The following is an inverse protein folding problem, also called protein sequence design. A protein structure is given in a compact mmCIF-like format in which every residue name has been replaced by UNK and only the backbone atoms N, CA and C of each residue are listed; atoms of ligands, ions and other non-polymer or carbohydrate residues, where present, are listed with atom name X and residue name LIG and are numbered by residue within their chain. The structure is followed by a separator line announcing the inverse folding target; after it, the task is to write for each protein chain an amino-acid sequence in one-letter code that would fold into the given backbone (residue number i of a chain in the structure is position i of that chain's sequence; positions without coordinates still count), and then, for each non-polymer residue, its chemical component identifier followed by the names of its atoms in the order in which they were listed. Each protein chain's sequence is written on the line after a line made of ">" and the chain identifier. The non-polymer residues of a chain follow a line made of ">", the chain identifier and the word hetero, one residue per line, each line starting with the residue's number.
data_IF_150784719856
#
_entry.id   IF_150784719856
#
_cell.length_a   1.000
_cell.length_b   1.000
_cell.length_c   1.000
_cell.angle_alpha   90.00
_cell.angle_beta   90.00
_cell.angle_gamma   90.00
#
_symmetry.space_group_name_H-M   'P 1'
#
loop_
_entity.id
_entity.type
_entity.pdbx_description
1 polymer ?
#
# COMPACT_ATOMS: atom_id res chain seq x y z
N UNK A 1 -22.18 -4.93 1.14
CA UNK A 1 -22.93 -6.13 1.53
C UNK A 1 -21.81 -7.26 1.28
N UNK A 2 -20.92 -7.84 0.42
CA UNK A 2 -19.95 -8.64 0.53
C UNK A 2 -19.47 -8.40 1.64
N UNK A 3 -19.04 -7.38 1.51
CA UNK A 3 -17.57 -6.98 2.85
C UNK A 3 -18.16 -7.30 3.83
N UNK A 4 -19.29 -6.68 4.55
CA UNK A 4 -19.96 -6.77 5.70
C UNK A 4 -19.78 -8.13 6.10
N UNK A 5 -20.28 -9.17 5.56
CA UNK A 5 -20.21 -10.36 5.52
C UNK A 5 -19.27 -11.39 5.52
N UNK A 6 -18.53 -11.15 5.03
CA UNK A 6 -16.96 -11.29 4.83
C UNK A 6 -16.26 -10.95 6.73
N UNK A 7 -16.70 -9.72 6.63
CA UNK A 7 -15.66 -9.44 8.10
C UNK A 7 -16.40 -10.49 9.27
N UNK A 8 -17.96 -10.59 9.45
CA UNK A 8 -18.55 -11.41 10.33
C UNK A 8 -18.51 -12.73 10.65
N UNK A 9 -18.14 -13.26 9.11
CA UNK A 9 -18.11 -14.52 8.62
C UNK A 9 -16.75 -15.17 9.96
N UNK A 10 -15.75 -13.73 9.26
CA UNK A 10 -14.26 -14.27 10.24
C UNK A 10 -14.49 -13.83 11.32
N UNK A 11 -14.97 -12.89 11.56
CA UNK A 11 -14.81 -12.61 13.74
C UNK A 11 -15.83 -13.86 13.95
N UNK A 12 -16.85 -14.31 13.53
CA UNK A 12 -17.43 -15.39 14.24
C UNK A 12 -16.41 -16.90 14.21
N UNK A 13 -15.59 -17.15 12.83
CA UNK A 13 -14.90 -18.43 12.81
C UNK A 13 -13.84 -18.28 13.92
N UNK A 14 -13.25 -16.87 14.27
CA UNK A 14 -12.10 -16.56 15.07
C UNK A 14 -12.72 -17.01 16.39
N UNK A 15 -14.29 -16.52 16.92
CA UNK A 15 -14.71 -16.95 17.84
C UNK A 15 -14.65 -17.84 18.43
N UNK A 16 -15.87 -18.64 17.56
CA UNK A 16 -15.88 -19.97 17.41
C UNK A 16 -14.40 -21.25 17.91
N UNK A 17 -13.59 -20.83 17.16
CA UNK A 17 -12.13 -21.74 17.17
C UNK A 17 -11.52 -21.41 18.66
N UNK A 18 -11.53 -20.00 19.68
CA UNK A 18 -11.05 -19.62 20.43
C UNK A 18 -12.42 -19.95 21.71
N UNK A 19 -13.24 -20.44 21.81
CA UNK A 19 -14.43 -20.83 22.44
C UNK A 19 -13.56 -22.68 22.49
N UNK A 20 -13.52 -23.05 21.40
CA UNK A 20 -13.41 -24.42 21.34
C UNK A 20 -11.93 -24.97 22.21
N UNK A 21 -11.08 -24.07 21.92
CA UNK A 21 -9.70 -24.33 22.39
C UNK A 21 -9.52 -23.70 24.05
N UNK A 22 -10.32 -22.91 24.50
CA UNK A 22 -10.38 -22.66 25.98
C UNK A 22 -11.15 -23.48 26.57
N UNK A 23 -12.20 -24.02 26.19
CA UNK A 23 -13.40 -25.07 26.82
C UNK A 23 -12.74 -26.00 26.78
N UNK A 24 -12.06 -26.80 25.64
CA UNK A 24 -11.17 -28.29 25.84
C UNK A 24 -10.18 -27.82 27.07
N UNK A 25 -9.26 -26.47 27.01
CA UNK A 25 -8.42 -26.40 28.15
C UNK A 25 -8.78 -26.21 29.30
N UNK A 26 -9.89 -25.41 29.41
CA UNK A 26 -10.62 -25.53 30.99
C UNK A 26 -11.25 -26.79 31.37
N UNK A 27 -12.15 -27.67 30.39
CA UNK A 27 -12.74 -28.81 30.74
C UNK A 27 -11.89 -29.74 31.46
N UNK A 28 -10.51 -29.88 30.46
CA UNK A 28 -9.12 -31.10 30.96
C UNK A 28 -8.59 -31.10 32.07
N UNK A 29 -8.73 -29.31 32.50
CA UNK A 29 -7.25 -29.52 33.68
C UNK A 29 -8.40 -29.11 34.83
N UNK A 30 -9.79 -28.71 34.95
CA UNK A 30 -10.71 -28.87 35.94
C UNK A 30 -11.85 -29.29 36.38
N UNK A 31 -12.30 -29.76 34.90
CA UNK A 31 -13.38 -30.41 34.73
C UNK A 31 -13.77 -32.16 35.38
N UNK A 32 -14.57 -32.42 35.30
CA UNK A 32 -14.84 -34.03 35.72
C UNK A 32 -14.90 -34.91 34.50
N UNK A 33 -15.06 -36.58 34.60
CA UNK A 33 -15.32 -36.66 33.31
C UNK A 33 -16.13 -36.41 32.62
N UNK A 34 -17.33 -36.23 33.07
CA UNK A 34 -18.92 -35.70 32.49
C UNK A 34 -19.19 -34.39 31.76
N UNK A 35 -18.18 -33.40 32.73
CA UNK A 35 -17.61 -32.01 31.70
C UNK A 35 -17.34 -32.18 30.79
N UNK A 36 -15.88 -32.82 30.69
CA UNK A 36 -15.17 -33.02 29.43
C UNK A 36 -16.13 -33.98 28.32
N UNK A 37 -17.11 -34.92 28.65
CA UNK A 37 -17.64 -35.88 27.28
C UNK A 37 -18.87 -34.43 27.25
N UNK A 38 -19.55 -33.15 28.29
CA UNK A 38 -20.14 -32.92 27.63
C UNK A 38 -19.63 -31.62 26.58
N UNK A 39 -18.63 -30.56 27.04
CA UNK A 39 -17.79 -29.64 26.26
C UNK A 39 -17.40 -30.69 24.80
N UNK A 40 -16.69 -32.05 25.02
CA UNK A 40 -16.47 -32.66 23.47
C UNK A 40 -17.65 -32.69 22.95
N UNK A 41 -18.82 -32.88 23.36
CA UNK A 41 -20.31 -32.82 22.34
C UNK A 41 -20.58 -31.75 21.71
N UNK A 42 -20.35 -30.67 22.76
CA UNK A 42 -20.85 -29.54 22.35
C UNK A 42 -19.71 -28.42 21.22
N UNK A 43 -18.65 -29.20 21.20
CA UNK A 43 -17.71 -28.86 20.47
C UNK A 43 -18.27 -29.51 19.01
N UNK A 44 -18.37 -31.01 18.56
CA UNK A 44 -18.43 -31.56 17.63
C UNK A 44 -20.03 -31.28 17.50
N UNK A 45 -20.86 -30.75 17.79
CA UNK A 45 -21.61 -29.77 17.24
C UNK A 45 -21.85 -28.86 16.89
N UNK A 46 -20.69 -28.14 17.55
CA UNK A 46 -19.74 -26.76 17.10
C UNK A 46 -19.12 -26.64 15.56
N UNK A 47 -18.59 -27.43 14.93
CA UNK A 47 -18.02 -27.82 13.98
C UNK A 47 -19.46 -27.57 12.92
N UNK A 48 -20.17 -27.85 13.07
CA UNK A 48 -21.37 -27.84 11.78
C UNK A 48 -21.55 -25.61 11.52
N UNK A 49 -21.26 -25.71 12.48
CA UNK A 49 -21.20 -23.68 12.47
C UNK A 49 -20.00 -23.26 11.83
N UNK A 50 -18.86 -24.05 12.46
CA UNK A 50 -17.63 -23.47 12.80
C UNK A 50 -17.08 -23.42 10.56
N UNK A 51 -17.69 -25.02 9.92
CA UNK A 51 -17.49 -25.06 8.89
C UNK A 51 -17.78 -24.02 7.52
N UNK A 52 -19.39 -24.18 7.47
CA UNK A 52 -19.79 -23.28 6.64
C UNK A 52 -19.36 -21.65 7.11
N UNK A 53 -18.99 -21.52 8.43
CA UNK A 53 -18.48 -20.07 8.44
C UNK A 53 -17.28 -19.51 7.99
N UNK A 54 -16.59 -20.47 7.74
CA UNK A 54 -15.15 -20.47 7.47
C UNK A 54 -15.25 -20.86 5.78
N UNK A 55 -15.91 -21.47 5.13
CA UNK A 55 -16.35 -21.80 3.57
C UNK A 55 -16.92 -20.22 3.10
N UNK A 56 -17.30 -19.62 3.72
CA UNK A 56 -18.36 -18.78 3.40
C UNK A 56 -16.98 -16.82 3.52
N UNK A 57 -16.68 -17.59 4.54
CA UNK A 57 -15.49 -16.21 4.73
C UNK A 57 -14.22 -16.60 3.60
N UNK A 58 -14.18 -17.58 3.52
CA UNK A 58 -13.20 -17.99 2.34
C UNK A 58 -13.31 -17.46 1.17
N UNK A 59 -15.01 -18.12 0.55
CA UNK A 59 -15.50 -17.49 -0.94
C UNK A 59 -15.56 -16.12 -1.04
N UNK A 60 -16.22 -15.47 0.04
CA UNK A 60 -16.42 -13.98 0.26
C UNK A 60 -15.00 -13.40 0.12
N UNK A 61 -13.73 -13.98 0.71
CA UNK A 61 -12.49 -13.01 0.55
C UNK A 61 -12.30 -13.31 -0.54
N UNK A 62 -12.12 -14.13 -1.08
CA UNK A 62 -11.61 -14.80 -2.67
C UNK A 62 -11.84 -13.37 -3.91
N UNK A 63 -13.32 -13.76 -3.34
CA UNK A 63 -14.52 -12.58 -4.10
C UNK A 63 -13.71 -11.04 -4.27
N UNK A 64 -13.57 -10.51 -2.59
CA UNK A 64 -13.33 -9.63 -2.52
C UNK A 64 -11.37 -9.13 -2.88
N UNK A 65 -11.06 -10.25 -2.93
CA UNK A 65 -9.46 -9.73 -3.63
C UNK A 65 -9.21 -9.88 -5.38
N UNK A 66 -10.39 -10.66 -5.63
CA UNK A 66 -10.01 -10.00 -6.94
C UNK A 66 -8.83 -10.59 -7.82
N UNK A 67 -8.10 -10.08 -8.55
CA UNK A 67 -7.23 -10.17 -9.36
C UNK A 67 -6.00 -9.35 -8.42
N UNK A 68 -6.13 -9.48 -7.49
CA UNK A 68 -4.64 -8.50 -6.70
C UNK A 68 -3.38 -9.50 -6.22
N UNK A 69 -2.28 -8.88 -6.74
CA UNK A 69 -1.10 -9.21 -6.83
C UNK A 69 -0.43 -9.02 -5.70
N UNK A 70 -0.40 -8.18 -4.86
CA UNK A 70 0.18 -7.63 -3.66
C UNK A 70 0.11 -8.17 -2.65
N UNK A 71 1.50 -8.65 -1.69
CA UNK A 71 1.90 -9.61 -1.18
C UNK A 71 0.91 -9.70 0.40
N UNK A 72 0.49 -9.18 0.23
CA UNK A 72 -0.82 -9.18 1.65
C UNK A 72 -2.16 -9.60 1.17
N UNK A 73 -2.34 -9.59 -0.11
CA UNK A 73 -3.37 -10.11 -0.66
C UNK A 73 -3.14 -12.03 -1.07
N UNK A 74 -1.96 -12.35 -1.83
CA UNK A 74 -1.75 -13.13 -1.86
C UNK A 74 -1.76 -14.19 -1.17
N UNK A 75 -0.89 -13.56 0.20
CA UNK A 75 -0.91 -14.12 1.61
C UNK A 75 -2.23 -14.96 2.61
N UNK A 76 -3.12 -13.78 2.19
CA UNK A 76 -4.61 -14.14 2.67
C UNK A 76 -5.00 -15.27 1.83
N UNK A 77 -5.10 -14.94 0.51
CA UNK A 77 -5.61 -16.32 -0.14
C UNK A 77 -4.87 -17.73 0.29
N UNK A 78 -3.78 -18.01 0.62
CA UNK A 78 -3.20 -18.89 1.16
C UNK A 78 -3.43 -19.67 2.37
N UNK A 79 -3.38 -18.87 3.15
CA UNK A 79 -3.80 -18.61 4.84
C UNK A 79 -5.47 -19.24 4.59
N UNK A 80 -6.28 -18.61 3.92
CA UNK A 80 -7.67 -18.97 4.47
C UNK A 80 -8.26 -20.44 3.82
N UNK A 81 -7.89 -21.16 2.75
CA UNK A 81 -7.62 -22.42 2.74
C UNK A 81 -7.02 -23.51 3.69
N UNK A 82 -5.80 -23.24 4.08
CA UNK A 82 -5.32 -23.80 5.04
C UNK A 82 -6.15 -24.07 6.27
N UNK A 83 -6.39 -23.30 7.00
CA UNK A 83 -7.36 -22.63 8.06
C UNK A 83 -8.59 -24.01 7.92
N UNK A 84 -9.59 -23.44 6.41
CA UNK A 84 -10.54 -24.32 6.43
C UNK A 84 -10.09 -26.10 6.37
N UNK A 85 -9.10 -26.11 5.52
CA UNK A 85 -8.91 -27.73 5.39
C UNK A 85 -8.27 -28.45 6.70
N UNK A 86 -7.43 -27.42 7.65
CA UNK A 86 -7.38 -27.87 9.07
C UNK A 86 -8.41 -28.28 10.04
N UNK A 87 -9.51 -27.48 9.88
CA UNK A 87 -10.90 -27.23 10.40
C UNK A 87 -11.09 -28.82 9.56
N UNK A 88 -11.69 -28.81 8.35
CA UNK A 88 -12.32 -29.86 7.84
C UNK A 88 -11.76 -31.33 7.78
N UNK A 89 -10.64 -31.18 7.91
CA UNK A 89 -9.48 -32.89 8.14
C UNK A 89 -9.18 -33.29 9.01
N UNK A 90 -8.77 -32.18 9.99
CA UNK A 90 -8.04 -32.62 11.14
C UNK A 90 -9.25 -32.16 12.57
N UNK A 91 -9.60 -31.03 12.62
CA UNK A 91 -10.54 -30.66 13.77
C UNK A 91 -11.56 -31.77 13.74
N UNK A 92 -12.07 -31.67 12.41
CA UNK A 92 -13.90 -32.54 12.56
C UNK A 92 -13.52 -33.88 13.11
N UNK A 93 -12.97 -34.72 12.44
CA UNK A 93 -12.48 -35.80 13.31
C UNK A 93 -12.11 -35.79 14.52
N UNK A 94 -11.36 -34.97 14.38
CA UNK A 94 -10.65 -35.38 16.06
C UNK A 94 -11.94 -34.76 17.39
N UNK A 95 -12.77 -34.07 16.80
CA UNK A 95 -13.92 -33.52 17.48
C UNK A 95 -14.95 -34.95 17.97
N UNK A 96 -15.02 -35.84 16.76
CA UNK A 96 -15.80 -36.82 16.62
C UNK A 96 -15.37 -38.14 17.51
N UNK A 97 -14.41 -38.57 17.59
CA UNK A 97 -13.18 -39.25 18.20
C UNK A 97 -13.48 -38.47 19.53
N UNK A 98 -12.90 -37.39 19.93
CA UNK A 98 -12.79 -37.16 21.17
C UNK A 98 -14.33 -37.06 21.91
N UNK A 99 -15.08 -36.96 21.23
CA UNK A 99 -16.74 -36.77 21.87
C UNK A 99 -17.14 -38.13 21.86
N UNK A 100 -17.07 -39.06 21.38
CA UNK A 100 -17.13 -40.48 21.47
C UNK A 100 -16.47 -41.04 22.55
N UNK A 101 -15.60 -41.06 22.81
CA UNK A 101 -14.59 -41.35 23.20
C UNK A 101 -14.76 -41.20 25.08
N UNK A 102 -14.57 -40.09 24.71
CA UNK A 102 -15.10 -38.48 26.23
C UNK A 102 -16.95 -39.41 27.09
N UNK A 103 -17.51 -39.70 25.69
CA UNK A 103 -19.04 -39.88 26.41
C UNK A 103 -18.84 -41.70 26.93
N UNK A 104 -18.21 -42.38 26.51
CA UNK A 104 -17.46 -43.71 26.99
C UNK A 104 -16.47 -43.55 27.76
N UNK A 105 -16.70 -42.81 28.75
CA UNK A 105 -15.36 -42.85 29.66
C UNK A 105 -13.91 -43.29 29.47
N UNK A 106 -13.82 -43.16 28.10
CA UNK A 106 -12.43 -43.67 27.42
C UNK A 106 -11.23 -42.44 27.62
N UNK A 107 -10.71 -42.52 28.85
CA UNK A 107 -9.73 -41.34 28.59
C UNK A 107 -8.22 -41.71 28.78
N UNK A 108 -7.87 -42.92 27.67
CA UNK A 108 -6.66 -43.50 27.48
C UNK A 108 -5.18 -42.88 26.40
N UNK A 109 -4.39 -43.24 26.17
CA UNK A 109 -3.69 -42.25 25.98
C UNK A 109 -3.61 -41.83 24.32
N UNK A 110 -4.37 -42.58 23.54
CA UNK A 110 -4.91 -42.24 21.86
C UNK A 110 -5.73 -41.09 22.36
N UNK A 111 -6.92 -40.89 23.19
CA UNK A 111 -7.37 -39.79 23.32
C UNK A 111 -6.74 -38.51 23.59
N UNK A 112 -5.52 -38.83 24.66
CA UNK A 112 -5.23 -37.49 24.92
C UNK A 112 -4.06 -37.69 23.97
N UNK A 113 -3.37 -37.79 23.01
CA UNK A 113 -2.70 -38.03 21.19
C UNK A 113 -3.53 -37.25 20.86
N UNK A 114 -4.99 -37.90 20.69
CA UNK A 114 -5.74 -36.77 19.58
C UNK A 114 -6.56 -35.83 20.20
N UNK A 115 -6.10 -35.51 20.92
CA UNK A 115 -6.52 -34.06 21.74
C UNK A 115 -5.14 -33.63 21.97
N UNK A 116 -4.34 -33.89 21.94
CA UNK A 116 -3.23 -32.74 21.79
C UNK A 116 -2.80 -32.42 20.05
N UNK A 117 -3.34 -33.52 19.61
CA UNK A 117 -3.32 -33.07 17.65
C UNK A 117 -4.27 -32.11 17.78
N UNK A 118 -6.13 -32.19 18.12
CA UNK A 118 -6.57 -31.26 17.91
C UNK A 118 -6.53 -29.72 18.61
N UNK A 119 -5.75 -29.65 19.69
CA UNK A 119 -5.31 -28.37 20.38
C UNK A 119 -4.09 -27.90 18.98
N UNK A 120 -3.07 -28.73 18.70
CA UNK A 120 -2.13 -27.99 17.91
C UNK A 120 -2.87 -27.51 16.42
N UNK A 121 -3.80 -28.12 15.89
CA UNK A 121 -4.83 -27.76 14.77
C UNK A 121 -5.38 -26.56 14.66
N UNK A 122 -5.57 -26.67 15.91
CA UNK A 122 -6.99 -25.52 16.45
C UNK A 122 -6.20 -24.37 16.51
N UNK A 123 -5.02 -24.38 17.43
CA UNK A 123 -3.69 -23.43 17.19
C UNK A 123 -3.67 -22.59 15.89
N UNK A 124 -2.78 -23.52 14.96
CA UNK A 124 -2.52 -22.85 13.75
C UNK A 124 -3.93 -22.61 12.89
N UNK A 125 -5.22 -23.10 13.47
CA UNK A 125 -6.29 -22.26 12.73
C UNK A 125 -6.90 -20.46 13.38
N UNK A 126 -6.64 -20.94 14.33
CA UNK A 126 -6.84 -19.46 15.34
C UNK A 126 -5.74 -18.26 14.95
N UNK A 127 -4.36 -18.52 14.82
CA UNK A 127 -3.27 -18.27 14.10
C UNK A 127 -3.34 -17.46 12.76
N UNK A 128 -3.65 -18.59 12.21
CA UNK A 128 -3.97 -18.05 10.76
C UNK A 128 -5.25 -17.27 10.20
N UNK A 129 -6.54 -17.50 11.13
CA UNK A 129 -7.78 -16.43 10.55
C UNK A 129 -7.34 -14.97 11.58
N UNK A 130 -6.63 -15.31 12.96
CA UNK A 130 -6.02 -13.90 13.31
C UNK A 130 -5.50 -13.01 12.82
N UNK A 131 -4.26 -13.64 11.82
CA UNK A 131 -3.70 -13.01 11.17
C UNK A 131 -4.23 -12.59 9.63
N UNK A 132 -5.66 -13.32 9.53
CA UNK A 132 -5.86 -12.49 8.04
C UNK A 132 -7.22 -11.30 8.79
N UNK A 133 -7.58 -11.32 10.08
CA UNK A 133 -8.41 -10.59 10.53
C UNK A 133 -7.81 -9.35 10.14
N UNK A 134 -6.41 -9.39 11.44
CA UNK A 134 -4.99 -8.05 11.15
C UNK A 134 -5.40 -7.81 9.36
N UNK A 135 -4.35 -8.18 8.76
CA UNK A 135 -4.35 -8.41 7.17
C UNK A 135 -5.86 -7.71 6.81
N UNK A 136 -6.61 -8.03 7.01
CA UNK A 136 -8.23 -7.23 6.57
C UNK A 136 -8.22 -5.59 6.92
N UNK A 137 -8.00 -5.32 8.49
CA UNK A 137 -8.00 -4.49 8.96
C UNK A 137 -6.81 -3.44 8.37
N UNK A 138 -6.09 -3.67 8.16
CA UNK A 138 -4.82 -3.15 7.61
C UNK A 138 -5.37 -2.74 6.00
N UNK A 139 -5.75 -3.74 5.22
CA UNK A 139 -6.34 -3.36 3.76
C UNK A 139 -6.82 -2.63 3.87
N UNK A 140 -7.95 -2.60 4.96
CA UNK A 140 -9.04 -0.86 5.01
C UNK A 140 -8.86 0.00 5.77
N UNK A 141 -7.19 0.30 6.28
CA UNK A 141 -6.69 1.48 6.53
C UNK A 141 -6.75 1.32 8.45
N UNK A 142 -7.72 0.69 8.67
CA UNK A 142 -7.87 0.59 10.10
C UNK A 142 -7.30 0.11 11.32
N UNK A 143 -6.21 -0.29 10.42
CA UNK A 143 -5.09 -0.81 11.23
C UNK A 143 -3.43 -0.44 10.43
N UNK A 144 -2.61 0.39 11.18
CA UNK A 144 -1.31 0.54 10.48
C UNK A 144 -0.66 -0.64 10.36
N UNK A 145 -0.79 -1.47 9.35
CA UNK A 145 -0.02 -2.88 8.80
C UNK A 145 1.73 -2.40 9.04
N UNK A 146 1.55 -2.95 10.28
CA UNK A 146 3.63 -3.06 11.02
C UNK A 146 4.34 -2.18 9.95
N UNK A 147 3.65 -0.73 9.68
CA UNK A 147 4.01 0.08 8.91
C UNK A 147 5.13 0.81 9.97
N UNK A 148 6.20 1.69 9.67
CA UNK A 148 7.37 2.31 10.21
C UNK A 148 6.21 3.32 10.60
N UNK A 149 6.30 4.30 11.98
CA UNK A 149 5.56 5.48 12.09
C UNK A 149 5.86 6.50 10.98
N UNK A 150 6.72 6.56 10.26
CA UNK A 150 7.56 7.36 9.20
C UNK A 150 6.52 7.27 8.32
N UNK A 151 6.48 8.57 7.58
CA UNK A 151 5.33 9.12 6.72
C UNK A 151 6.32 8.05 5.36
N UNK A 152 5.26 7.46 4.34
CA UNK A 152 5.66 6.83 3.11
C UNK A 152 4.90 6.56 1.89
N UNK A 153 5.02 6.54 0.83
CA UNK A 153 4.35 6.12 -0.46
C UNK A 153 4.58 5.33 -1.38
N UNK A 154 4.12 4.12 -1.55
CA UNK A 154 4.29 2.94 -1.99
C UNK A 154 3.16 2.88 -3.43
N UNK A 155 3.78 2.76 -4.53
CA UNK A 155 3.05 2.35 -5.73
C UNK A 155 2.50 0.90 -5.79
N UNK A 156 0.88 0.64 -5.90
CA UNK A 156 0.57 -0.71 -6.39
C UNK A 156 0.46 -0.86 -7.67
N UNK A 157 0.71 -2.04 -8.00
CA UNK A 157 1.30 -2.49 -9.58
C UNK A 157 -0.11 -2.29 -10.31
N UNK A 158 -0.37 -1.85 -11.52
CA UNK A 158 -1.98 -1.51 -11.75
C UNK A 158 -2.86 -0.77 -11.09
N UNK A 159 -2.76 -0.06 -10.01
CA UNK A 159 -3.32 0.27 -9.50
C UNK A 159 -2.91 1.96 -8.65
N UNK A 160 -3.63 2.37 -7.24
CA UNK A 160 -3.12 3.63 -6.86
C UNK A 160 -1.59 3.85 -6.52
N UNK A 161 -1.11 4.72 -5.86
CA UNK A 161 -0.49 5.43 -4.89
C UNK A 161 -1.09 4.96 -3.34
N UNK A 162 -0.24 4.43 -2.78
CA UNK A 162 -0.47 4.59 -1.50
C UNK A 162 0.14 5.27 -0.36
N UNK A 163 -0.65 6.09 0.26
CA UNK A 163 0.51 7.01 1.14
C UNK A 163 -0.17 6.21 2.38
N UNK A 164 0.94 6.25 2.85
CA UNK A 164 1.04 5.83 4.59
C UNK A 164 1.86 6.78 6.14
N UNK A 165 0.62 7.15 6.87
CA UNK A 165 1.11 8.17 7.83
C UNK A 165 1.46 9.89 7.20
N UNK A 166 1.06 10.46 6.02
CA UNK A 166 0.74 11.28 5.28
C UNK A 166 0.81 12.48 6.32
N UNK A 167 1.09 13.33 6.76
CA UNK A 167 1.57 14.70 7.41
C UNK A 167 0.00 15.33 6.88
N UNK A 168 0.29 15.97 5.65
CA UNK A 168 -0.40 16.88 5.20
C UNK A 168 -0.61 16.26 3.56
N UNK A 169 -2.10 16.51 3.41
CA UNK A 169 -2.66 16.68 2.06
C UNK A 169 -2.76 17.95 1.63
N UNK A 170 -2.26 18.90 0.65
CA UNK A 170 -2.93 20.07 0.22
C UNK A 170 -3.59 19.86 -1.11
N UNK A 171 -5.19 20.22 -1.14
CA UNK A 171 -5.18 20.35 -2.78
C UNK A 171 -4.87 21.48 -3.75
N UNK A 172 -5.79 21.53 -4.81
CA UNK A 172 -4.92 22.42 -6.31
C UNK A 172 -5.26 23.66 -5.77
N UNK A 173 -6.34 24.28 -4.61
CA UNK A 173 -6.28 25.43 -4.22
C UNK A 173 -5.89 25.37 -3.01
N UNK A 174 -4.67 24.64 -2.38
CA UNK A 174 -4.27 25.19 -0.83
C UNK A 174 -4.92 24.67 -0.29
N UNK A 175 -6.62 24.54 -0.38
CA UNK A 175 -7.04 24.33 1.18
C UNK A 175 -6.55 22.27 1.69
N UNK A 176 -6.20 22.00 2.74
CA UNK A 176 -5.57 21.16 3.63
C UNK A 176 -6.65 19.91 3.23
N UNK A 177 -6.66 18.73 2.75
CA UNK A 177 -7.66 17.87 2.84
C UNK A 177 -7.35 16.77 3.83
N UNK A 178 -8.59 16.25 3.88
CA UNK A 178 -8.61 14.98 5.13
C UNK A 178 -7.36 13.53 4.65
N UNK A 179 -6.70 13.93 5.67
CA UNK A 179 -5.57 12.81 5.89
C UNK A 179 -6.10 11.26 6.76
N UNK A 180 -6.04 10.27 5.93
CA UNK A 180 -6.13 8.63 6.92
C UNK A 180 -5.12 8.16 7.03
N UNK A 181 -4.65 7.05 8.32
CA UNK A 181 -3.23 6.52 8.63
C UNK A 181 -2.66 5.90 6.81
N UNK A 182 -3.21 5.41 6.13
CA UNK A 182 -3.64 4.88 4.93
C UNK A 182 -4.73 5.62 4.08
N UNK A 183 -4.12 5.98 2.74
CA UNK A 183 -5.12 6.31 1.58
C UNK A 183 -4.14 6.42 0.98
N UNK A 184 -5.64 5.75 -0.46
CA UNK A 184 -5.06 5.52 -1.89
C UNK A 184 -5.21 6.52 -2.41
N UNK A 185 -4.57 6.90 -3.41
CA UNK A 185 -4.34 8.19 -4.35
C UNK A 185 -4.20 7.73 -5.95
N UNK A 186 -5.22 8.45 -6.21
CA UNK A 186 -5.54 8.33 -7.25
C UNK A 186 -4.27 8.57 -9.20
N UNK A 187 -3.75 7.76 -9.17
CA UNK A 187 -2.92 8.22 -10.42
C UNK A 187 -3.19 7.03 -12.38
N UNK A 188 -4.38 6.90 -12.45
CA UNK A 188 -5.13 6.70 -13.28
C UNK A 188 -5.58 7.51 -14.27
N UNK A 189 -5.89 8.81 -13.35
CA UNK A 189 -6.92 9.94 -14.11
C UNK A 189 -8.08 9.61 -13.95
N UNK A 190 -8.66 8.81 -13.81
CA UNK A 190 -10.43 8.34 -14.00
C UNK A 190 -10.96 8.34 -12.65
N UNK A 191 -10.39 7.99 -11.62
CA UNK A 191 -11.16 8.53 -10.45
C UNK A 191 -12.36 9.47 -10.26
N UNK A 192 -13.29 8.74 -9.76
CA UNK A 192 -14.32 10.20 -9.53
C UNK A 192 -14.47 11.08 -8.51
N UNK A 193 -13.76 10.70 -7.40
CA UNK A 193 -13.56 10.32 -6.21
C UNK A 193 -11.92 11.50 -5.68
N UNK A 194 -11.10 12.24 -7.46
CA UNK A 194 -10.02 12.53 -7.10
C UNK A 194 -9.88 13.61 -6.12
N UNK A 195 -8.23 13.60 -4.84
CA UNK A 195 -7.21 12.96 -5.69
C UNK A 195 -7.25 11.18 -5.05
N UNK A 196 -8.62 10.86 -4.18
CA UNK A 196 -9.00 9.28 -3.63
C UNK A 196 -8.91 8.82 -5.14
N UNK A 197 -8.55 7.55 -5.15
CA UNK A 197 -8.96 6.30 -5.56
C UNK A 197 -10.17 5.76 -5.24
N UNK A 198 -11.35 5.43 -5.99
CA UNK A 198 -12.51 5.04 -6.26
C UNK A 198 -12.29 3.23 -6.78
N UNK A 199 -11.11 3.02 -7.43
CA UNK A 199 -11.02 1.65 -8.05
C UNK A 199 -11.35 1.60 -9.58
N UNK A 200 -11.95 2.88 -10.14
CA UNK A 200 -12.04 2.70 -11.64
C UNK A 200 -10.99 2.31 -12.72
N UNK A 201 -9.54 2.58 -11.61
CA UNK A 201 -8.00 1.87 -12.06
C UNK A 201 -8.29 0.12 -12.88
N UNK A 202 -9.46 -0.57 -12.01
CA UNK A 202 -9.54 -1.66 -12.19
C UNK A 202 -10.24 -2.04 -13.43
N UNK A 203 -11.56 -1.30 -13.71
CA UNK A 203 -12.48 -1.18 -14.78
C UNK A 203 -11.43 -1.06 -15.86
N UNK A 204 -10.68 0.10 -16.11
CA UNK A 204 -10.06 0.37 -17.42
C UNK A 204 -8.42 -0.11 -17.70
N UNK A 205 -8.31 -1.35 -16.75
CA UNK A 205 -7.17 -2.07 -17.08
C UNK A 205 -5.57 -1.03 -17.02
N UNK A 206 -5.97 -0.54 -16.23
CA UNK A 206 -4.85 0.95 -16.00
C UNK A 206 -3.38 -0.02 -15.74
N UNK A 207 -2.56 0.71 -17.06
CA UNK A 207 -1.17 0.21 -16.67
C UNK A 207 -0.29 1.19 -15.64
N UNK A 208 0.36 0.04 -15.35
CA UNK A 208 1.25 1.45 -14.10
C UNK A 208 3.26 0.97 -14.97
N UNK A 209 3.04 -0.11 -15.26
CA UNK A 209 4.23 0.50 -16.47
C UNK A 209 5.24 1.08 -16.79
N UNK A 210 6.52 1.65 -16.36
CA UNK A 210 7.03 2.31 -17.15
C UNK A 210 7.26 2.16 -18.40
N UNK A 211 7.47 2.93 -19.59
CA UNK A 211 7.92 3.02 -20.84
C UNK A 211 8.36 3.89 -21.14
N UNK A 212 9.33 4.54 -20.71
CA UNK A 212 10.14 5.71 -21.08
C UNK A 212 11.35 4.59 -20.85
N UNK A 213 12.24 5.12 -22.37
CA UNK A 213 13.49 4.31 -22.88
C UNK A 213 14.76 5.39 -21.65
N UNK A 214 15.58 3.51 -21.11
CA UNK A 214 16.32 3.91 -20.01
C UNK A 214 17.48 4.54 -20.88
N UNK A 215 17.94 4.47 -21.83
CA UNK A 215 18.80 5.28 -22.26
C UNK A 215 18.70 6.94 -22.30
N UNK A 216 17.63 7.28 -21.85
CA UNK A 216 17.26 9.20 -21.42
C UNK A 216 17.62 9.45 -20.27
N UNK A 217 17.72 8.78 -19.19
CA UNK A 217 18.55 8.23 -17.93
C UNK A 217 19.78 8.82 -17.89
N UNK A 218 20.13 10.30 -18.04
CA UNK A 218 21.16 10.85 -18.01
C UNK A 218 21.40 11.97 -17.78
N UNK A 219 22.62 12.07 -17.26
CA UNK A 219 22.43 13.87 -16.45
C UNK A 219 23.46 14.84 -17.28
N UNK A 220 22.71 15.42 -17.67
CA UNK A 220 23.28 16.78 -18.49
C UNK A 220 24.03 18.13 -17.25
N UNK A 221 24.98 18.23 -17.59
CA UNK A 221 25.65 19.08 -17.26
C UNK A 221 25.99 20.95 -17.65
N UNK A 222 25.57 22.04 -16.82
CA UNK A 222 25.59 22.90 -17.89
C UNK A 222 26.66 24.16 -16.46
N UNK A 223 27.92 23.90 -16.77
CA UNK A 223 29.10 24.82 -16.36
C UNK A 223 28.80 26.09 -16.32
N UNK A 224 29.03 26.97 -14.70
CA UNK A 224 29.14 28.51 -15.00
C UNK A 224 30.31 28.75 -14.03
N UNK A 225 30.58 29.67 -13.98
CA UNK A 225 31.71 30.46 -13.19
C UNK A 225 31.87 29.86 -11.87
N UNK A 226 30.43 30.51 -10.95
CA UNK A 226 30.42 30.28 -9.72
C UNK A 226 29.49 29.32 -9.45
N UNK A 227 28.64 28.27 -10.20
CA UNK A 227 27.78 27.65 -10.30
C UNK A 227 27.47 26.74 -11.35
N UNK A 228 27.78 25.42 -10.93
CA UNK A 228 27.27 24.41 -12.24
C UNK A 228 25.73 23.55 -11.98
N UNK A 229 24.86 23.74 -13.11
CA UNK A 229 23.56 23.04 -12.48
C UNK A 229 23.57 21.77 -13.86
N UNK A 230 22.97 20.77 -12.77
CA UNK A 230 23.22 19.33 -13.59
C UNK A 230 21.49 19.17 -13.13
N UNK A 231 20.78 18.76 -14.96
CA UNK A 231 19.63 18.49 -14.97
C UNK A 231 19.46 16.69 -15.67
N UNK A 232 18.35 16.23 -15.11
CA UNK A 232 18.07 15.32 -15.60
C UNK A 232 16.98 15.05 -16.48
N UNK A 233 16.24 15.22 -17.48
CA UNK A 233 15.13 15.42 -18.97
C UNK A 233 14.40 14.16 -17.98
N UNK A 234 14.88 13.10 -17.82
CA UNK A 234 13.75 11.87 -17.18
C UNK A 234 12.72 12.06 -16.21
N UNK A 235 13.37 13.17 -15.06
CA UNK A 235 12.51 13.50 -14.11
C UNK A 235 11.71 14.62 -14.20
N UNK A 236 11.83 15.42 -15.35
CA UNK A 236 11.46 16.82 -15.62
C UNK A 236 10.35 16.37 -15.57
N UNK A 237 9.20 17.07 -14.89
CA UNK A 237 7.78 17.29 -14.65
C UNK A 237 7.30 18.45 -16.25
N UNK A 238 7.81 19.65 -16.47
CA UNK A 238 8.01 20.08 -17.28
C UNK A 238 7.03 21.43 -16.79
N UNK A 239 7.22 21.59 -15.36
CA UNK A 239 6.58 22.57 -14.16
C UNK A 239 6.69 24.23 -14.54
N UNK A 240 7.77 24.16 -15.33
CA UNK A 240 8.38 25.35 -16.03
C UNK A 240 8.65 26.83 -14.83
N UNK A 241 9.13 25.99 -13.61
CA UNK A 241 9.33 27.26 -12.48
C UNK A 241 10.96 27.52 -13.13
N UNK A 242 11.65 26.86 -13.57
CA UNK A 242 13.20 27.60 -14.07
C UNK A 242 12.83 28.72 -14.89
N UNK A 243 12.02 28.69 -15.86
CA UNK A 243 11.95 29.65 -17.25
C UNK A 243 11.48 30.73 -16.48
N UNK A 244 10.20 30.09 -15.58
CA UNK A 244 9.09 31.74 -15.18
C UNK A 244 10.29 32.64 -14.25
N UNK A 245 11.43 31.61 -13.13
CA UNK A 245 12.23 32.46 -12.26
C UNK A 245 13.21 33.22 -12.85
N UNK A 246 13.95 32.21 -13.82
CA UNK A 246 15.19 32.70 -14.62
C UNK A 246 15.26 32.29 -16.23
N UNK A 247 14.54 33.26 -16.94
CA UNK A 247 14.26 33.32 -17.97
C UNK A 247 15.87 33.25 -18.71
N UNK A 248 16.64 34.15 -18.35
CA UNK A 248 17.58 34.68 -19.26
C UNK A 248 18.56 33.47 -18.80
N UNK A 249 18.92 32.82 -18.09
CA UNK A 249 19.64 31.29 -17.76
C UNK A 249 18.98 30.29 -17.87
N UNK A 250 17.61 29.91 -18.04
CA UNK A 250 16.65 28.88 -18.88
C UNK A 250 15.74 29.28 -19.94
N UNK A 251 16.41 28.98 -20.99
CA UNK A 251 15.79 29.05 -22.39
C UNK A 251 15.65 27.87 -23.33
N UNK A 252 14.43 27.03 -23.52
CA UNK A 252 14.29 26.41 -24.05
C UNK A 252 14.09 26.49 -25.56
N UNK A 253 14.11 27.82 -25.73
CA UNK A 253 14.56 28.03 -27.52
C UNK A 253 15.60 28.10 -28.13
N UNK A 254 16.56 27.91 -27.20
CA UNK A 254 18.27 28.06 -27.62
C UNK A 254 18.86 26.68 -27.05
N UNK A 255 20.57 26.40 -27.54
CA UNK A 255 20.98 25.52 -27.56
C UNK A 255 22.23 25.66 -27.32
N UNK A 256 23.07 25.99 -25.48
CA UNK A 256 22.40 25.13 -24.79
C UNK A 256 21.37 26.03 -24.31
N UNK A 257 20.29 25.07 -23.65
CA UNK A 257 19.07 25.61 -23.03
C UNK A 257 18.82 25.78 -21.66
N UNK A 258 19.72 25.72 -20.83
CA UNK A 258 20.82 26.35 -19.94
C UNK A 258 21.79 27.31 -19.66
N UNK A 259 22.28 28.20 -19.83
CA UNK A 259 23.49 29.47 -19.44
C UNK A 259 23.16 29.45 -17.97
N UNK A 260 24.45 29.01 -17.24
CA UNK A 260 24.47 28.97 -15.51
C UNK A 260 25.20 30.82 -15.63
N UNK A 261 26.02 31.24 -16.51
CA UNK A 261 26.19 32.59 -16.01
C UNK A 261 25.76 33.59 -16.09
N UNK A 262 24.26 32.90 -17.11
CA UNK A 262 23.19 34.17 -17.16
C UNK A 262 22.54 34.57 -16.25
N UNK A 263 22.50 34.16 -15.27
CA UNK A 263 22.03 34.46 -13.68
C UNK A 263 22.82 34.39 -12.03
N UNK A 264 22.42 34.94 -11.51
CA UNK A 264 23.33 34.83 -10.00
C UNK A 264 23.54 33.75 -9.46
N UNK A 265 24.09 33.07 -9.18
CA UNK A 265 24.06 31.65 -8.07
C UNK A 265 22.94 31.86 -7.31
N UNK A 266 22.74 32.44 -6.12
CA UNK A 266 21.57 32.60 -5.50
C UNK A 266 19.72 32.46 -6.26
N UNK A 267 20.23 33.00 -7.17
CA UNK A 267 19.09 32.88 -8.39
C UNK A 267 18.91 31.53 -9.05
N UNK A 268 20.04 31.02 -9.61
CA UNK A 268 19.65 29.38 -9.57
C UNK A 268 19.72 28.33 -8.57
N UNK A 269 20.11 28.74 -7.62
CA UNK A 269 19.77 27.89 -6.09
C UNK A 269 18.62 28.07 -5.78
N UNK A 270 18.39 29.10 -5.94
CA UNK A 270 16.36 29.39 -6.26
C UNK A 270 15.62 28.54 -7.15
N UNK A 271 15.92 28.25 -7.92
CA UNK A 271 15.69 27.94 -9.09
C UNK A 271 15.72 26.25 -8.56
N UNK A 272 16.58 25.57 -8.51
CA UNK A 272 16.77 24.23 -8.21
C UNK A 272 15.68 24.08 -6.92
N UNK A 273 15.28 24.72 -5.84
CA UNK A 273 14.42 24.92 -4.93
C UNK A 273 13.15 24.80 -5.01
N UNK A 274 12.92 25.55 -6.09
CA UNK A 274 11.56 25.35 -6.46
C UNK A 274 11.13 24.18 -7.53
N UNK A 275 12.39 23.76 -8.31
CA UNK A 275 11.99 22.89 -9.10
C UNK A 275 11.10 21.57 -8.35
N UNK A 276 10.02 20.84 -8.98
CA UNK A 276 9.60 20.18 -7.83
C UNK A 276 9.82 18.87 -7.88
N UNK A 277 10.22 18.70 -8.95
CA UNK A 277 10.59 17.18 -9.53
C UNK A 277 12.09 17.16 -9.23
N UNK A 278 12.73 17.91 -9.02
CA UNK A 278 13.94 16.82 -8.29
C UNK A 278 15.32 17.11 -9.45
N UNK A 279 14.44 17.43 -10.99
CA UNK A 279 15.09 17.22 -11.72
C UNK A 279 16.62 18.43 -12.64
N UNK A 280 16.46 19.31 -11.48
CA UNK A 280 17.57 20.35 -11.09
C UNK A 280 18.54 20.36 -10.35
N UNK A 281 19.70 19.70 -10.36
CA UNK A 281 20.05 20.11 -8.85
C UNK A 281 21.33 21.30 -9.28
N UNK A 282 22.39 22.21 -8.35
CA UNK A 282 23.66 22.38 -8.54
C UNK A 282 24.45 21.86 -7.45
N UNK A 283 25.51 22.65 -8.26
CA UNK A 283 27.39 22.24 -7.17
C UNK A 283 28.05 23.19 -7.63
N UNK A 284 28.45 23.58 -6.14
CA UNK A 284 29.59 24.94 -6.41
C UNK A 284 31.03 24.07 -6.68
N UNK A 285 31.94 24.93 -6.81
CA UNK A 285 33.37 24.92 -7.35
C UNK A 285 33.71 24.25 -6.43
N UNK A 286 34.13 22.30 -6.91
CA UNK A 286 34.96 21.57 -5.72
C UNK A 286 33.99 20.81 -4.64
N UNK A 287 32.32 20.98 -4.95
CA UNK A 287 31.31 20.31 -4.63
C UNK A 287 30.67 19.15 -5.36
N UNK A 288 30.14 18.71 -4.31
CA UNK A 288 29.25 17.40 -5.10
C UNK A 288 27.55 18.51 -5.64
N UNK A 289 27.10 17.68 -6.57
CA UNK A 289 25.98 17.90 -6.87
C UNK A 289 24.83 17.81 -5.91
N UNK A 290 23.86 18.64 -5.45
CA UNK A 290 22.79 18.69 -4.44
C UNK A 290 21.96 19.17 -4.89
N UNK A 291 20.66 19.09 -4.21
CA UNK A 291 19.07 19.57 -3.95
C UNK A 291 19.08 20.40 -3.30
N UNK A 292 18.16 21.64 -3.79
CA UNK A 292 17.43 22.24 -2.46
C UNK A 292 15.92 21.35 -2.20
N UNK A 293 15.41 21.26 -1.05
CA UNK A 293 14.16 20.58 -1.19
C UNK A 293 13.14 21.34 -0.07
N UNK A 294 13.60 22.50 0.44
CA UNK A 294 13.23 22.79 1.82
C UNK A 294 12.42 21.62 2.91
N UNK A 295 12.05 22.46 3.91
CA UNK A 295 11.31 21.89 5.16
C UNK A 295 10.24 21.40 5.04
N UNK A 296 9.15 21.74 4.13
CA UNK A 296 7.86 20.80 4.21
C UNK A 296 7.60 19.72 3.71
N UNK A 297 7.01 18.98 4.83
CA UNK A 297 6.72 17.64 4.22
C UNK A 297 4.92 17.50 4.31
N UNK A 298 5.08 16.63 2.69
CA UNK A 298 3.59 16.50 2.51
C UNK A 298 3.64 16.30 0.91
N UNK A 299 1.70 16.12 0.86
CA UNK A 299 1.88 15.88 -1.15
C UNK A 299 0.99 17.53 -1.21
N UNK A 300 1.04 18.11 -1.82
CA UNK A 300 0.66 19.11 -2.88
C UNK A 300 0.23 18.63 -4.42
N UNK A 301 -1.55 18.94 -4.29
CA UNK A 301 -1.68 18.42 -5.64
C UNK A 301 -1.71 19.53 -6.76
N UNK A 302 -1.30 19.57 -7.46
CA UNK A 302 -1.19 20.48 -8.71
C UNK A 302 -3.00 20.44 -9.64
N UNK A 303 -3.45 21.96 -9.59
CA UNK A 303 -4.53 21.80 -10.33
C UNK A 303 -4.38 21.66 -12.01
N UNK A 304 -5.44 20.68 -12.71
CA UNK A 304 -5.16 19.86 -13.71
C UNK A 304 -3.35 19.20 -14.28
N UNK A 305 -3.03 18.75 -12.89
CA UNK A 305 -1.63 18.19 -12.55
C UNK A 305 -1.58 17.26 -11.78
N UNK A 306 0.18 17.08 -11.47
CA UNK A 306 0.54 16.05 -10.77
C UNK A 306 0.44 16.01 -9.55
N UNK A 307 0.68 15.17 -8.26
CA UNK A 307 0.95 15.46 -7.24
C UNK A 307 2.99 15.63 -7.04
N UNK A 308 2.54 16.76 -6.12
CA UNK A 308 3.99 17.25 -5.66
C UNK A 308 4.34 16.81 -4.30
N UNK A 309 5.76 16.06 -4.44
CA UNK A 309 6.02 15.29 -2.88
C UNK A 309 7.12 16.22 -2.32
N UNK A 310 7.31 16.36 -1.25
CA UNK A 310 8.31 16.75 -0.38
C UNK A 310 8.14 16.29 0.99
N UNK A 311 9.57 16.19 1.42
CA UNK A 311 10.19 15.81 2.32
C UNK A 311 9.02 14.12 3.07
N UNK A 312 8.79 13.66 2.13
CA UNK A 312 8.32 12.21 1.89
C UNK A 312 9.14 10.79 1.13
N UNK A 313 9.30 9.95 1.89
CA UNK A 313 10.58 8.34 0.70
C UNK A 313 9.20 8.14 -0.03
N UNK A 314 9.85 7.66 -1.04
CA UNK A 314 8.91 6.67 -2.23
C UNK A 314 9.18 5.37 -2.42
N UNK A 315 8.81 4.32 -1.80
CA UNK A 315 9.39 2.91 -1.67
C UNK A 315 8.87 2.94 -2.78
N UNK A 316 9.99 2.43 -3.74
CA UNK A 316 10.60 2.41 -5.40
C UNK A 316 11.46 2.13 -5.87
N UNK A 317 11.58 0.33 -6.28
CA UNK A 317 12.56 -0.17 -6.48
C UNK A 317 13.74 0.86 -7.24
N UNK A 318 13.18 1.33 -8.30
CA UNK A 318 14.22 2.40 -9.23
C UNK A 318 14.06 3.94 -9.07
N UNK A 319 15.06 4.22 -8.42
CA UNK A 319 15.52 6.02 -9.00
C UNK A 319 16.06 5.94 -9.95
N UNK A 320 15.62 6.84 -10.92
CA UNK A 320 16.33 7.63 -12.07
C UNK A 320 17.63 8.39 -11.16
N UNK A 321 18.67 8.35 -12.49
CA UNK A 321 20.12 9.18 -11.88
C UNK A 321 19.42 10.31 -11.28
N UNK A 322 20.51 10.41 -9.99
CA UNK A 322 20.45 11.90 -9.27
C UNK A 322 18.75 12.23 -8.77
N UNK A 323 17.93 11.24 -8.75
CA UNK A 323 16.74 11.60 -8.68
C UNK A 323 16.63 12.14 -6.92
N UNK A 324 16.21 12.86 -6.35
CA UNK A 324 15.75 12.75 -4.63
C UNK A 324 14.94 11.95 -4.03
N UNK A 325 15.44 11.11 -3.18
CA UNK A 325 14.15 10.34 -2.50
C UNK A 325 13.64 10.81 -1.90
N UNK A 326 12.84 12.04 -1.22
CA UNK A 326 11.86 12.89 -1.00
C UNK A 326 11.48 13.79 -1.25
N UNK A 327 11.69 14.48 -2.64
CA UNK A 327 11.63 15.23 -3.58
C UNK A 327 11.36 14.83 -4.75
N UNK A 328 10.12 14.96 -5.24
CA UNK A 328 9.65 14.29 -6.73
C UNK A 328 8.14 14.48 -7.07
N UNK A 329 7.67 14.18 -8.19
CA UNK A 329 6.66 14.66 -8.81
C UNK A 329 5.74 13.19 -9.17
N UNK A 330 4.99 12.53 -8.81
CA UNK A 330 4.45 11.73 -9.45
C UNK A 330 3.28 12.01 -9.95
N UNK A 331 2.96 10.80 -11.07
CA UNK A 331 1.69 11.31 -12.52
C UNK A 331 0.49 10.99 -11.60
N UNK A 332 -0.35 11.62 -12.28
CA UNK A 332 -1.58 11.66 -11.75
C UNK A 332 -2.92 11.56 -13.00
N UNK A 333 -2.48 11.97 -14.04
CA UNK A 333 -3.35 11.01 -15.33
C UNK A 333 -2.90 10.48 -15.68
N UNK A 334 -2.18 9.35 -15.63
CA UNK A 334 -2.58 7.59 -15.80
C UNK A 334 -1.60 7.84 -17.19
N UNK A 335 -0.86 8.99 -18.17
CA UNK A 335 -0.46 9.31 -19.55
C UNK A 335 1.08 9.09 -19.39
N UNK A 336 1.93 9.27 -18.25
CA UNK A 336 3.21 9.21 -18.05
C UNK A 336 3.84 7.85 -18.74
N UNK A 337 4.89 8.59 -18.95
CA UNK A 337 5.66 7.43 -19.57
C UNK A 337 6.88 6.38 -18.57
N UNK A 338 6.78 7.87 -17.62
CA UNK A 338 7.91 7.56 -17.10
C UNK A 338 7.26 7.21 -15.33
N UNK A 339 6.16 6.25 -15.72
CA UNK A 339 5.34 5.93 -14.03
C UNK A 339 6.64 5.33 -12.61
N UNK A 340 6.52 5.58 -11.81
CA UNK A 340 5.27 6.80 -11.24
C UNK A 340 5.41 8.17 -11.29
N UNK A 341 6.56 8.57 -11.88
CA UNK A 341 6.82 9.85 -12.05
C UNK A 341 6.19 10.56 -13.02
N UNK A 342 6.01 12.29 -13.00
CA UNK A 342 5.09 12.75 -14.24
C UNK A 342 6.45 13.20 -15.12
N UNK A 343 5.66 13.03 -16.10
CA UNK A 343 6.71 13.73 -17.24
C UNK A 343 5.98 14.64 -18.12
N UNK A 344 5.42 15.59 -17.90
CA UNK A 344 4.34 16.40 -18.26
C UNK A 344 3.52 15.74 -18.98
N UNK A 345 3.27 14.74 -19.73
CA UNK A 345 1.87 14.10 -20.38
C UNK A 345 0.72 14.43 -20.44
N UNK A 346 0.35 14.72 -19.08
CA UNK A 346 -1.09 15.64 -18.75
C UNK A 346 -1.28 17.13 -19.90
N UNK A 347 -0.47 17.79 -19.99
CA UNK A 347 -0.29 18.60 -20.81
C UNK A 347 -0.72 18.41 -22.56
N UNK A 348 0.12 17.44 -22.91
CA UNK A 348 -0.10 16.39 -24.32
C UNK A 348 -0.76 16.44 -24.30
N UNK A 349 -1.89 15.77 -23.40
CA UNK A 349 -3.06 15.12 -23.56
C UNK A 349 -3.98 16.11 -23.46
N UNK A 350 -4.09 17.08 -22.83
CA UNK A 350 -5.12 18.17 -22.27
C UNK A 350 -5.89 18.03 -20.96
N UNK A 351 -5.11 16.93 -20.29
CA UNK A 351 -6.02 16.10 -18.44
C UNK A 351 -6.09 17.20 -17.88
N UNK A 352 -7.53 17.28 -17.47
CA UNK A 352 -8.18 18.04 -16.46
C UNK A 352 -8.47 17.22 -15.41
N UNK A 353 -8.14 17.35 -14.54
CA UNK A 353 -8.99 17.11 -13.12
C UNK A 353 -10.46 17.97 -13.11
N UNK A 354 -11.81 16.46 -12.54
CA UNK A 354 -12.87 16.98 -12.93
C UNK A 354 -13.13 18.22 -11.33
N UNK A 355 -14.28 18.70 -11.85
CA UNK A 355 -14.84 19.85 -10.61
C UNK A 355 -14.77 19.56 -9.31
N UNK A 356 -14.74 18.22 -9.17
CA UNK A 356 -14.95 18.40 -7.34
C UNK A 356 -13.92 18.16 -6.66
N UNK A 357 -12.58 18.32 -7.07
CA UNK A 357 -11.43 18.28 -6.23
C UNK A 357 -11.05 20.43 -5.89
N UNK A 358 -11.94 20.83 -5.74
CA UNK A 358 -12.37 22.25 -5.01
C UNK A 358 -11.23 21.95 -3.73
#
# INVERSE_FOLDING_TARGET
>A
MKSKMHAAAGVLGFILISTFMTSTALSTLLGTPETIAQVKGLIFWGMFLLLPTLAGAGATGMSLLGKRTDSLGLTKQKRGPIAFMTSLFVLTPSAYFLSSWAAEGSFGGLYYGVQALELAASTLAFVMIGANIRDGLALRGRLAAGASKEPTIEQRNGGPLVAVHLPVLNGSGGKALETNPVMALCRCGHSKNKPYCDGSHNELGFDSTPSADPSKDTILTYEGKEITIHYNRLLCSHAAECGKRQKAAFDSSRKPWIIADNASKEGLMEVVKACPSGALRYSLPGGDPQHDQGNDKGIKVEKDGPYRVTGIPLASPRLAKGAHPEKYVLCRCGASKNKPYCDGSHYDIGWKADAHQR
#
